data_IF_471691289231
#
_entry.id   IF_471691289231
#
_cell.length_a   1.000
_cell.length_b   1.000
_cell.length_c   1.000
_cell.angle_alpha   90.00
_cell.angle_beta   90.00
_cell.angle_gamma   90.00
#
_symmetry.space_group_name_H-M   'P 1'
#
loop_
_entity.id
_entity.type
_entity.pdbx_description
1 polymer ?
#
# COMPACT_ATOMS: atom_id res chain seq x y z
N UNK A 1 10.71 -9.84 8.90
CA UNK A 1 9.18 -10.32 9.41
C UNK A 1 8.30 -8.92 9.63
N UNK A 2 7.03 -8.96 9.25
CA UNK A 2 6.36 -7.51 10.07
C UNK A 2 6.20 -8.22 11.43
N UNK A 3 6.06 -7.02 12.28
CA UNK A 3 5.39 -7.30 13.14
C UNK A 3 4.02 -7.72 13.36
N UNK A 4 3.53 -8.19 14.44
CA UNK A 4 1.93 -8.26 14.65
C UNK A 4 0.94 -6.80 14.61
N UNK A 5 1.51 -5.94 15.32
CA UNK A 5 1.10 -4.68 15.15
C UNK A 5 0.93 -4.00 13.34
N UNK A 6 2.23 -4.38 12.91
CA UNK A 6 2.46 -3.40 11.38
C UNK A 6 1.30 -4.82 10.72
N UNK A 7 1.05 -5.76 10.56
CA UNK A 7 -0.18 -6.16 9.81
C UNK A 7 -1.58 -6.30 10.04
N UNK A 8 -1.38 -5.82 11.28
CA UNK A 8 -2.82 -5.46 11.99
C UNK A 8 -3.05 -4.29 11.16
N UNK A 9 -2.34 -3.24 11.02
CA UNK A 9 -2.58 -2.01 10.72
C UNK A 9 -2.87 -2.23 9.59
N UNK A 10 -1.86 -3.00 8.48
CA UNK A 10 -2.07 -3.20 7.22
C UNK A 10 -3.47 -4.13 6.87
N UNK A 11 -4.04 -4.64 7.83
CA UNK A 11 -5.28 -5.62 7.59
C UNK A 11 -6.54 -4.48 7.41
N UNK A 12 -6.38 -3.23 8.53
CA UNK A 12 -7.34 -2.42 9.22
C UNK A 12 -7.03 -1.25 7.61
N UNK A 13 -6.39 -0.85 6.92
CA UNK A 13 -6.40 -0.26 5.93
C UNK A 13 -6.76 -0.63 4.84
N UNK A 14 -6.45 -1.99 4.13
CA UNK A 14 -6.92 -2.65 3.38
C UNK A 14 -8.44 -3.29 3.36
N UNK A 15 -8.94 -2.96 4.53
CA UNK A 15 -10.34 -3.35 4.85
C UNK A 15 -10.91 -1.74 4.96
N UNK A 16 -10.76 -0.91 4.97
CA UNK A 16 -11.28 0.50 4.84
C UNK A 16 -11.37 0.84 3.80
N UNK A 17 -10.50 0.61 2.69
CA UNK A 17 -10.83 0.64 1.39
C UNK A 17 -11.93 -0.48 0.87
N UNK A 18 -11.86 -1.58 1.22
CA UNK A 18 -12.96 -2.51 0.44
C UNK A 18 -14.01 -2.50 0.92
N UNK A 19 -14.31 -1.82 2.54
CA UNK A 19 -15.70 -1.54 3.05
C UNK A 19 -16.24 -0.40 2.20
N UNK A 20 -15.57 0.34 1.63
CA UNK A 20 -15.94 1.84 1.14
C UNK A 20 -16.17 1.33 -0.44
N UNK A 21 -15.77 0.26 -0.96
CA UNK A 21 -16.13 -0.22 -2.39
C UNK A 21 -16.66 -1.76 -2.24
N UNK A 22 -17.79 -1.65 -1.74
CA UNK A 22 -18.66 -3.12 -1.58
C UNK A 22 -18.83 -3.87 -2.92
N UNK A 23 -18.63 -3.29 -3.97
CA UNK A 23 -19.01 -4.17 -5.13
C UNK A 23 -17.79 -4.56 -5.46
N UNK A 24 -16.31 -4.57 -4.10
CA UNK A 24 -15.09 -5.22 -4.72
C UNK A 24 -14.17 -4.38 -5.90
N UNK A 25 -12.93 -4.53 -5.60
CA UNK A 25 -11.65 -4.09 -6.05
C UNK A 25 -10.85 -5.06 -6.67
N UNK A 26 -10.34 -4.82 -7.99
CA UNK A 26 -9.09 -5.69 -8.69
C UNK A 26 -7.73 -5.13 -7.88
N UNK A 27 -7.25 -6.08 -8.27
CA UNK A 27 -5.36 -6.23 -7.54
C UNK A 27 -5.23 -4.91 -7.93
N UNK A 28 -4.99 -4.80 -9.35
CA UNK A 28 -4.73 -3.51 -9.67
C UNK A 28 -4.81 -2.12 -8.92
N UNK A 29 -6.20 -2.13 -8.73
CA UNK A 29 -6.94 -0.29 -8.54
C UNK A 29 -6.67 -0.67 -7.03
N UNK A 30 -6.98 -1.83 -6.23
CA UNK A 30 -6.21 -1.79 -4.67
C UNK A 30 -4.97 -1.41 -4.57
N UNK A 31 -4.18 -1.82 -5.10
CA UNK A 31 -2.40 -1.57 -5.40
C UNK A 31 -2.37 -0.08 -5.58
N UNK A 32 -2.96 0.48 -6.32
CA UNK A 32 -2.59 1.70 -6.85
C UNK A 32 -3.32 2.80 -5.85
N UNK A 33 -4.59 2.15 -5.44
CA UNK A 33 -5.62 3.17 -4.10
C UNK A 33 -4.51 3.10 -2.63
N UNK A 34 -3.92 2.23 -2.28
CA UNK A 34 -2.62 2.00 -0.96
C UNK A 34 -1.81 2.57 -1.68
N UNK A 35 -1.45 2.68 -2.85
CA UNK A 35 -0.35 3.67 -3.00
C UNK A 35 -0.32 4.80 -2.87
N UNK A 36 -1.46 5.90 -3.83
CA UNK A 36 -1.68 6.99 -3.77
C UNK A 36 -2.05 7.58 -2.34
N UNK A 37 -2.93 6.35 -1.53
CA UNK A 37 -3.14 7.48 0.13
C UNK A 37 -1.75 7.01 0.25
N UNK A 38 -0.86 6.32 0.23
CA UNK A 38 0.68 6.20 1.14
C UNK A 38 1.74 7.10 0.74
N UNK A 39 1.49 7.63 -0.63
CA UNK A 39 2.03 8.76 -1.23
C UNK A 39 1.73 10.24 -0.71
N UNK A 40 -0.04 10.60 -0.79
CA UNK A 40 -0.82 11.57 0.08
C UNK A 40 0.18 12.32 1.38
N UNK A 41 -0.01 11.01 2.45
CA UNK A 41 0.05 10.98 3.68
C UNK A 41 1.88 11.43 3.94
N UNK A 42 2.99 10.90 3.09
CA UNK A 42 4.10 11.25 2.38
C UNK A 42 4.44 13.00 2.38
N UNK A 43 3.80 13.47 1.60
CA UNK A 43 3.40 14.57 1.25
C UNK A 43 2.85 15.35 2.01
N UNK A 44 2.16 15.38 2.64
CA UNK A 44 1.33 16.17 3.94
C UNK A 44 1.66 16.28 5.01
N UNK A 45 2.13 15.31 5.18
CA UNK A 45 2.77 15.11 6.62
C UNK A 45 4.25 14.05 7.30
N UNK A 46 4.57 13.95 5.84
CA UNK A 46 6.36 13.04 5.94
C UNK A 46 6.23 11.86 7.11
N UNK A 47 4.94 10.94 6.82
CA UNK A 47 4.54 10.18 7.89
C UNK A 47 3.84 8.66 7.12
N UNK A 48 3.98 7.36 7.10
CA UNK A 48 3.36 6.19 6.30
C UNK A 48 1.93 6.03 7.41
N UNK A 49 0.73 5.68 6.57
CA UNK A 49 -0.63 5.13 6.82
C UNK A 49 -0.02 3.79 7.58
N UNK A 50 1.22 2.93 6.67
CA UNK A 50 0.70 1.66 7.13
C UNK A 50 1.99 1.25 6.37
N UNK A 51 3.13 0.02 7.34
CA UNK A 51 4.20 -0.38 6.94
C UNK A 51 4.25 -1.40 5.86
N UNK A 52 3.77 -1.24 4.70
CA UNK A 52 3.90 -2.80 3.71
C UNK A 52 4.77 -1.54 2.92
N UNK A 53 5.71 -2.78 2.13
CA UNK A 53 6.72 -2.11 0.94
C UNK A 53 6.54 -2.45 -0.14
N UNK A 54 6.31 -0.87 -1.51
CA UNK A 54 5.54 -1.31 -2.44
C UNK A 54 6.96 -1.84 -3.42
N UNK A 55 7.01 -2.50 -4.25
CA UNK A 55 7.86 -2.86 -4.99
C UNK A 55 6.96 -2.72 -6.49
N UNK A 56 8.48 -2.45 -7.70
CA UNK A 56 8.00 -1.85 -8.64
C UNK A 56 7.90 -3.12 -9.46
N UNK A 57 6.05 -3.19 -10.34
CA UNK A 57 6.26 -4.52 -11.38
C UNK A 57 5.35 -3.83 -12.21
N UNK A 58 5.06 -4.48 -13.28
CA UNK A 58 4.63 -3.92 -14.62
C UNK A 58 3.73 -3.05 -14.96
N UNK A 59 2.28 -3.30 -14.03
CA UNK A 59 1.27 -2.41 -14.31
C UNK A 59 2.03 -1.30 -12.88
N UNK A 60 3.12 -0.54 -12.45
CA UNK A 60 2.82 -0.22 -11.01
C UNK A 60 3.48 -0.27 -9.97
N UNK A 61 3.65 0.27 -8.68
CA UNK A 61 3.75 -0.40 -7.83
C UNK A 61 2.33 -0.65 -6.84
N UNK A 62 3.07 -2.04 -5.97
CA UNK A 62 2.46 -2.97 -5.69
C UNK A 62 3.23 -3.31 -4.06
N UNK A 63 2.00 -3.04 -2.92
CA UNK A 63 2.37 -3.60 -1.94
C UNK A 63 2.21 -5.32 -1.62
N UNK A 64 3.43 -5.50 -1.39
CA UNK A 64 4.11 -6.36 -1.02
C UNK A 64 3.38 -7.76 -0.04
N UNK A 65 3.00 -7.56 0.78
CA UNK A 65 2.32 -8.05 1.56
C UNK A 65 0.91 -8.62 1.44
N UNK A 66 0.17 -7.38 1.11
CA UNK A 66 -1.51 -7.12 0.85
C UNK A 66 -1.89 -8.37 -0.50
N UNK A 67 -0.64 -8.00 -1.52
CA UNK A 67 -0.65 -8.60 -2.92
C UNK A 67 -0.49 -10.47 -2.02
N UNK A 68 0.63 -10.64 -1.49
CA UNK A 68 1.08 -11.79 -1.05
C UNK A 68 -0.61 -13.15 -0.55
N UNK A 69 -1.17 -11.90 0.65
CA UNK A 69 -2.24 -12.38 1.22
C UNK A 69 -3.44 -12.66 0.03
N UNK A 70 -3.86 -11.71 -0.78
CA UNK A 70 -4.36 -11.81 -1.72
C UNK A 70 -4.32 -12.97 -2.82
N UNK A 71 -3.24 -13.78 -3.35
CA UNK A 71 -2.59 -14.25 -3.78
C UNK A 71 -2.56 -15.51 -3.30
N UNK A 72 -2.41 -15.75 -2.01
CA UNK A 72 -3.03 -16.94 -1.15
C UNK A 72 -4.37 -17.12 -0.94
N UNK A 73 -5.39 -16.21 -0.92
CA UNK A 73 -6.29 -16.55 -0.55
C UNK A 73 -7.22 -16.66 -2.12
N UNK A 74 -6.46 -16.83 -3.22
CA UNK A 74 -6.96 -16.85 -4.24
C UNK A 74 -6.58 -18.37 -4.62
N UNK A 75 -5.40 -18.73 -4.53
CA UNK A 75 -5.03 -19.82 -4.84
C UNK A 75 -5.44 -21.07 -3.62
N UNK A 76 -6.39 -20.68 -2.57
CA UNK A 76 -6.40 -21.48 -1.49
C UNK A 76 -5.36 -22.26 -0.84
N UNK A 77 -4.24 -21.33 -0.70
CA UNK A 77 -3.16 -21.55 0.13
C UNK A 77 -3.54 -21.15 1.47
N UNK A 78 -2.89 -22.18 2.98
CA UNK A 78 -2.99 -22.22 3.98
C UNK A 78 -1.84 -20.82 4.50
N UNK A 79 -1.92 -20.44 5.46
CA UNK A 79 -2.03 -18.97 6.45
C UNK A 79 -0.90 -20.03 7.32
N UNK A 80 -0.16 -20.19 6.92
CA UNK A 80 1.16 -20.70 8.29
C UNK A 80 1.46 -20.24 9.13
N UNK A 81 2.27 -19.00 8.49
CA UNK A 81 3.56 -18.28 9.26
C UNK A 81 2.78 -17.60 10.68
N UNK A 82 1.73 -17.14 10.37
CA UNK A 82 1.57 -16.75 11.98
C UNK A 82 -0.32 -16.29 12.09
N UNK A 83 -0.85 -16.52 12.95
CA UNK A 83 -2.11 -16.25 13.48
C UNK A 83 -2.97 -15.38 12.49
N UNK A 84 -2.01 -13.69 12.40
CA UNK A 84 -2.47 -12.49 11.95
C UNK A 84 -2.71 -12.74 10.82
N UNK A 85 -2.04 -13.34 10.03
CA UNK A 85 -1.88 -13.39 8.47
C UNK A 85 -3.12 -14.38 8.27
N UNK A 86 -3.65 -14.94 8.70
CA UNK A 86 -4.99 -16.01 9.13
C UNK A 86 -6.24 -15.24 8.92
N UNK A 87 -5.98 -14.50 9.70
CA UNK A 87 -6.90 -13.46 10.28
C UNK A 87 -7.56 -12.49 8.86
N UNK A 88 -5.97 -11.97 8.51
CA UNK A 88 -6.39 -11.14 7.34
C UNK A 88 -6.71 -11.93 6.15
N UNK A 89 -6.23 -12.89 5.80
CA UNK A 89 -6.88 -13.80 4.91
C UNK A 89 -8.18 -14.16 4.79
N UNK A 90 -9.38 -14.62 6.07
CA UNK A 90 -10.32 -14.84 6.81
C UNK A 90 -11.34 -13.81 6.36
N UNK A 91 -10.49 -12.41 6.39
CA UNK A 91 -11.22 -10.75 6.59
C UNK A 91 -12.02 -10.91 5.07
N UNK A 92 -10.88 -11.69 3.97
CA UNK A 92 -11.34 -10.83 2.67
C UNK A 92 -11.67 -12.15 1.65
N UNK A 93 -12.56 -11.93 0.98
CA UNK A 93 -12.94 -13.24 -0.28
C UNK A 93 -12.07 -12.24 -1.37
N UNK A 94 -11.62 -13.46 -1.95
CA UNK A 94 -11.22 -13.42 -3.27
C UNK A 94 -12.07 -14.18 -4.60
N UNK A 95 -12.61 -13.48 -5.64
CA UNK A 95 -13.02 -13.84 -6.87
C UNK A 95 -12.49 -13.14 -8.18
N UNK A 96 -11.67 -14.28 -8.95
CA UNK A 96 -11.36 -13.47 -10.40
C UNK A 96 -10.57 -12.22 -9.94
N UNK A 97 -9.52 -12.54 -9.28
CA UNK A 97 -8.72 -11.50 -9.29
C UNK A 97 -9.33 -9.95 -8.72
N UNK A 98 -10.96 -10.13 -7.83
CA UNK A 98 -11.43 -9.33 -7.73
C UNK A 98 -11.76 -9.43 -5.88
N UNK A 99 -11.44 -8.33 -4.91
CA UNK A 99 -11.22 -8.81 -3.76
C UNK A 99 -12.50 -8.09 -3.19
N UNK A 100 -13.25 -8.44 -1.94
CA UNK A 100 -14.56 -7.73 -0.94
C UNK A 100 -13.68 -8.25 0.29
N UNK A 101 -14.58 -7.00 1.07
CA UNK A 101 -14.41 -7.00 2.86
C UNK A 101 -15.26 -8.18 3.05
N UNK A 102 -15.05 -9.18 3.85
CA UNK A 102 -16.16 -9.95 4.77
C UNK A 102 -16.05 -9.55 5.92
N UNK A 103 -15.21 -8.55 6.23
CA UNK A 103 -15.60 -8.00 8.08
C UNK A 103 -15.22 -6.69 7.56
N UNK A 104 -15.83 -5.70 8.67
CA UNK A 104 -15.48 -4.53 9.02
C UNK A 104 -14.04 -3.99 9.24
N UNK A 105 -13.39 -3.32 9.02
CA UNK A 105 -12.21 -2.57 9.26
C UNK A 105 -12.52 -2.35 10.57
N UNK A 106 -10.93 -2.70 11.67
CA UNK A 106 -11.15 -2.21 13.09
C UNK A 106 -10.39 -0.64 12.86
N UNK A 107 -11.50 0.21 13.43
CA UNK A 107 -11.02 1.83 12.99
C UNK A 107 -10.43 2.52 13.81
N UNK A 108 -10.05 1.74 15.08
CA UNK A 108 -9.37 2.07 16.30
C UNK A 108 -7.84 1.83 16.26
N UNK A 109 -7.52 0.93 15.06
CA UNK A 109 -6.11 1.05 14.37
C UNK A 109 -5.73 2.47 13.76
N UNK A 110 -6.74 3.16 12.86
CA UNK A 110 -6.70 4.30 12.05
C UNK A 110 -7.05 5.39 12.99
N UNK A 111 -5.66 6.78 12.61
CA UNK A 111 -6.01 7.74 13.03
C UNK A 111 -6.91 8.50 11.99
N UNK A 112 -7.57 9.97 13.01
CA UNK A 112 -8.87 10.64 11.77
C UNK A 112 -7.88 11.45 10.78
N UNK A 113 -6.36 11.43 10.76
CA UNK A 113 -5.73 11.53 9.35
C UNK A 113 -5.56 10.61 8.37
N UNK A 114 -5.23 9.55 9.29
CA UNK A 114 -5.46 7.98 8.15
C UNK A 114 -7.00 7.64 7.58
N UNK A 115 -7.88 7.92 8.09
CA UNK A 115 -9.28 7.46 7.51
C UNK A 115 -9.56 8.69 6.24
N UNK A 116 -8.82 10.21 6.61
CA UNK A 116 -9.53 11.44 5.76
C UNK A 116 -8.69 10.83 4.41
N UNK A 117 -7.36 11.16 4.60
CA UNK A 117 -6.58 10.24 3.17
C UNK A 117 -7.14 9.44 2.87
N UNK A 118 -7.51 8.24 3.25
CA UNK A 118 -7.65 7.49 2.38
C UNK A 118 -9.34 7.43 1.87
N UNK A 119 -10.26 7.83 2.69
CA UNK A 119 -11.86 8.43 2.03
C UNK A 119 -11.43 9.73 0.84
N UNK A 120 -10.38 10.70 0.69
CA UNK A 120 -10.11 11.45 -0.26
C UNK A 120 -9.61 10.93 -1.29
N UNK A 121 -8.49 9.98 -1.27
CA UNK A 121 -8.06 9.04 -2.03
C UNK A 121 -9.20 7.89 -3.19
N UNK A 122 -9.82 7.49 -2.02
CA UNK A 122 -11.30 6.91 -2.65
C UNK A 122 -12.24 7.82 -3.55
N UNK A 123 -12.03 8.95 -3.03
CA UNK A 123 -13.57 10.11 -3.75
C UNK A 123 -12.67 10.15 -4.95
N UNK A 124 -11.14 10.62 -5.16
CA UNK A 124 -10.60 11.44 -6.19
C UNK A 124 -9.84 10.53 -7.27
N UNK A 125 -9.91 8.70 -6.57
CA UNK A 125 -9.41 7.58 -7.56
C UNK A 125 -10.45 6.77 -7.65
N UNK A 126 -11.54 6.54 -7.13
CA UNK A 126 -12.02 4.89 -6.87
C UNK A 126 -12.64 4.65 -8.29
N UNK A 127 -13.16 6.16 -8.81
CA UNK A 127 -13.88 5.73 -10.51
C UNK A 127 -13.06 5.48 -11.56
N UNK A 128 -11.94 5.69 -11.49
CA UNK A 128 -10.67 5.67 -12.44
C UNK A 128 -10.01 4.22 -12.65
N UNK A 129 -10.61 4.06 -13.79
CA UNK A 129 -10.18 2.36 -14.54
C UNK A 129 -8.55 2.02 -14.11
N UNK A 130 -8.79 0.50 -13.97
CA UNK A 130 -7.14 0.37 -12.99
C UNK A 130 -6.53 0.38 -14.15
N UNK A 131 -6.30 0.27 -15.70
CA UNK A 131 -5.55 0.85 -16.38
C UNK A 131 -5.01 1.81 -16.52
N UNK A 132 -5.82 3.20 -16.50
CA UNK A 132 -5.76 4.32 -16.14
C UNK A 132 -4.54 4.58 -15.33
N UNK A 133 -5.30 3.92 -13.76
CA UNK A 133 -4.33 4.32 -12.53
C UNK A 133 -3.13 3.75 -12.53
N UNK A 134 -3.01 2.61 -13.30
CA UNK A 134 -1.61 2.06 -13.58
C UNK A 134 -0.33 3.03 -14.12
N UNK A 135 -0.92 3.62 -15.08
CA UNK A 135 -0.41 5.05 -16.37
C UNK A 135 0.13 5.59 -15.48
N UNK A 136 -0.70 6.16 -14.31
CA UNK A 136 -0.16 7.35 -13.57
C UNK A 136 0.63 6.96 -12.51
N UNK A 137 0.72 6.34 -12.25
CA UNK A 137 1.82 5.69 -11.63
C UNK A 137 3.07 5.29 -11.82
N UNK A 138 3.56 5.60 -13.63
CA UNK A 138 4.56 5.46 -14.28
C UNK A 138 5.10 6.69 -14.51
N UNK A 139 5.41 7.43 -13.57
CA UNK A 139 6.19 8.36 -13.55
C UNK A 139 7.77 8.87 -13.57
N UNK A 140 8.28 9.44 -13.85
CA UNK A 140 9.74 9.59 -13.50
C UNK A 140 10.25 8.86 -12.20
N UNK A 141 9.87 8.19 -11.47
CA UNK A 141 10.48 7.68 -10.16
C UNK A 141 10.34 5.98 -10.73
N UNK A 142 9.35 6.24 -11.23
CA UNK A 142 8.77 4.55 -11.67
C UNK A 142 9.75 4.21 -12.73
N UNK A 143 10.11 4.65 -13.81
CA UNK A 143 10.89 4.70 -14.48
C UNK A 143 12.93 5.02 -14.00
N UNK A 144 12.78 5.17 -13.28
CA UNK A 144 13.98 5.14 -12.64
C UNK A 144 14.20 3.95 -11.87
N UNK A 145 13.05 3.54 -11.37
CA UNK A 145 13.64 2.43 -10.54
C UNK A 145 13.14 1.01 -11.52
N UNK A 146 12.51 0.76 -12.76
CA UNK A 146 12.43 0.09 -13.57
C UNK A 146 13.94 0.10 -14.43
N UNK A 147 14.81 1.20 -14.26
CA UNK A 147 16.09 1.18 -14.91
C UNK A 147 16.90 0.62 -14.18
N UNK A 148 17.30 0.92 -12.99
CA UNK A 148 18.15 -0.14 -12.10
C UNK A 148 17.81 -1.53 -12.30
N UNK A 149 16.75 -1.53 -12.44
CA UNK A 149 15.76 -3.17 -11.89
C UNK A 149 16.86 -3.94 -13.29
N UNK A 150 17.56 -3.72 -14.22
CA UNK A 150 17.86 -3.86 -15.97
C UNK A 150 19.52 -4.53 -14.84
N UNK A 151 19.59 -3.62 -13.98
CA UNK A 151 20.86 -4.06 -13.76
C UNK A 151 21.06 -4.92 -12.90
N UNK A 152 20.21 -4.56 -11.38
CA UNK A 152 19.74 -5.50 -10.26
C UNK A 152 18.43 -5.77 -9.59
N UNK A 153 18.02 -7.02 -10.45
CA UNK A 153 16.39 -7.21 -9.74
C UNK A 153 15.80 -6.78 -8.78
N UNK A 154 17.13 -7.28 -7.88
CA UNK A 154 16.47 -6.65 -6.31
C UNK A 154 16.11 -4.84 -5.80
N UNK A 155 16.59 -4.43 -6.87
CA UNK A 155 16.12 -2.87 -6.64
C UNK A 155 15.28 -2.57 -7.43
N UNK A 156 14.12 -3.38 -6.81
CA UNK A 156 12.62 -3.21 -7.35
C UNK A 156 11.41 -2.44 -5.99
N UNK A 157 12.19 -1.91 -4.97
CA UNK A 157 12.16 -1.51 -3.92
C UNK A 157 11.49 0.31 -3.97
N UNK A 158 10.18 0.77 -3.89
CA UNK A 158 9.89 2.05 -3.34
C UNK A 158 10.20 1.97 -2.08
N UNK A 159 11.35 3.75 -1.75
CA UNK A 159 11.48 3.93 -0.64
C UNK A 159 10.58 4.69 -0.40
N UNK A 160 10.55 5.22 1.03
CA UNK A 160 9.63 6.10 1.24
C UNK A 160 9.84 7.79 0.63
N UNK A 161 11.06 7.63 0.50
CA UNK A 161 12.00 9.07 -0.38
C UNK A 161 10.85 9.14 -2.00
N UNK A 162 11.02 7.30 -2.61
CA UNK A 162 10.62 7.71 -3.72
C UNK A 162 9.17 7.97 -3.79
N UNK A 163 8.48 7.26 -3.30
CA UNK A 163 6.51 7.47 -2.84
C UNK A 163 6.78 9.33 -2.50
N UNK A 164 7.29 10.24 -1.93
CA UNK A 164 7.27 11.36 -0.98
C UNK A 164 7.65 11.76 -2.78
N UNK A 165 8.86 11.74 -3.42
CA UNK A 165 9.31 12.51 -4.51
C UNK A 165 7.63 12.29 -5.94
N UNK A 166 7.38 10.88 -6.12
CA UNK A 166 6.24 10.74 -7.00
C UNK A 166 5.58 11.42 -6.86
N UNK A 167 4.87 12.00 -5.99
CA UNK A 167 3.73 12.66 -4.58
C UNK A 167 4.05 14.53 -5.33
N UNK A 168 5.42 15.03 -5.39
CA UNK A 168 5.65 15.95 -5.51
C UNK A 168 6.55 16.58 -3.98
N UNK A 169 6.80 15.85 -3.29
CA UNK A 169 7.02 16.26 -1.70
C UNK A 169 8.23 17.23 -1.88
N UNK A 170 8.02 18.44 -0.92
CA UNK A 170 9.27 19.29 -1.29
C UNK A 170 10.60 19.20 -0.84
N UNK A 171 11.70 19.74 -1.00
CA UNK A 171 12.91 19.33 -0.32
C UNK A 171 12.75 19.19 0.82
N UNK A 172 12.52 20.27 1.99
CA UNK A 172 12.06 20.17 2.85
C UNK A 172 11.43 19.15 3.59
N UNK A 173 10.93 18.49 2.92
CA UNK A 173 9.43 17.39 3.18
C UNK A 173 10.55 16.09 2.94
N UNK A 174 11.25 16.21 2.37
CA UNK A 174 12.35 14.68 1.58
C UNK A 174 12.72 14.77 2.87
N UNK A 175 14.09 16.15 3.42
CA UNK A 175 14.62 15.81 4.38
C UNK A 175 13.89 15.20 5.47
N UNK A 176 12.97 15.90 5.92
CA UNK A 176 12.19 15.55 7.39
C UNK A 176 11.78 14.02 7.26
N UNK A 177 11.69 13.31 5.94
CA UNK A 177 11.43 11.71 6.24
C UNK A 177 12.64 11.30 6.67
N UNK A 178 14.26 11.88 5.67
CA UNK A 178 15.19 11.16 5.69
C UNK A 178 15.56 11.11 6.89
N UNK A 179 16.02 12.34 8.23
CA UNK A 179 16.08 12.69 9.37
C UNK A 179 15.32 11.10 10.49
N UNK A 180 13.78 11.57 9.97
CA UNK A 180 12.73 10.34 10.92
C UNK A 180 13.49 8.69 10.97
N UNK A 181 13.62 8.21 9.21
CA UNK A 181 13.73 7.21 9.51
C UNK A 181 15.50 6.91 10.26
N UNK A 182 16.44 7.98 10.03
CA UNK A 182 17.80 7.80 10.67
C UNK A 182 17.24 7.68 12.15
N UNK A 183 16.44 8.46 12.95
CA UNK A 183 15.90 8.61 14.29
C UNK A 183 15.25 7.10 14.49
N UNK A 184 15.04 6.69 13.52
CA UNK A 184 13.69 5.23 13.81
C UNK A 184 14.75 4.53 13.92
N UNK A 185 15.74 4.41 13.01
CA UNK A 185 17.02 3.20 13.10
C UNK A 185 17.88 3.32 14.27
N UNK A 186 18.44 4.74 14.46
CA UNK A 186 18.67 4.83 16.00
C UNK A 186 18.19 4.48 17.01
N UNK A 187 16.82 4.10 17.11
CA UNK A 187 16.47 3.87 18.65
C UNK A 187 15.76 2.61 18.58
N UNK A 188 15.97 1.96 17.58
CA UNK A 188 15.75 -0.18 17.67
C UNK A 188 16.95 -1.10 17.35
#
# INVERSE_FOLDING_TARGET
MKTIEQIEKIKAVVLYVLNKMPTGVDYIKLSKLLYFAQRESLVLYGKTIFDDTFKARDRGPVPTLTYKVLKMIENGDDFNECNELKEFGNSIEVVRQKATALQNCNIDLLTSIDMKILDDTIKKYGKISSKKLSEMTHDEVYNSIIEKMKDDPEKDIFTLINIARSGGASEDMIEYIRNKQVLKKALA
#
